data_IF_545927176712
#
_entry.id   IF_545927176712
#
_cell.length_a   1.000
_cell.length_b   1.000
_cell.length_c   1.000
_cell.angle_alpha   90.00
_cell.angle_beta   90.00
_cell.angle_gamma   90.00
#
_symmetry.space_group_name_H-M   'P 1'
#
loop_
_entity.id
_entity.type
_entity.pdbx_description
1 polymer ?
#
# COMPACT_ATOMS: atom_id res chain seq x y z
N UNK A 1 167.68 113.25 50.78
CA UNK A 1 167.23 113.58 52.34
C UNK A 1 167.58 112.33 53.13
N UNK A 2 168.00 112.34 54.12
CA UNK A 2 169.10 112.04 55.05
C UNK A 2 169.41 111.24 56.33
N UNK A 3 170.54 111.10 56.69
CA UNK A 3 170.90 110.41 57.46
C UNK A 3 170.20 110.54 58.82
N UNK A 4 170.02 109.82 59.85
CA UNK A 4 170.28 109.60 61.17
C UNK A 4 169.81 108.40 62.21
N UNK A 5 170.96 107.98 63.26
CA UNK A 5 171.44 107.21 64.10
C UNK A 5 170.01 106.52 64.58
N UNK A 6 170.58 104.66 65.17
CA UNK A 6 171.08 104.41 65.57
C UNK A 6 170.78 104.85 67.71
N UNK A 7 170.16 104.01 67.52
CA UNK A 7 169.92 103.71 69.01
C UNK A 7 169.25 102.90 69.89
N UNK A 8 167.76 102.61 69.24
CA UNK A 8 166.36 101.59 69.54
C UNK A 8 166.66 100.11 68.82
N UNK A 9 167.66 99.89 68.09
CA UNK A 9 167.84 98.95 67.26
C UNK A 9 167.75 97.44 68.68
N UNK A 10 169.24 97.85 68.53
CA UNK A 10 169.34 96.87 69.82
C UNK A 10 168.51 96.17 71.85
N UNK A 11 167.97 97.57 71.53
CA UNK A 11 167.00 96.95 72.55
C UNK A 11 165.59 96.48 71.92
N UNK A 12 165.72 97.22 70.66
CA UNK A 12 164.31 96.04 70.36
C UNK A 12 164.17 94.55 69.70
N UNK A 13 166.30 94.27 69.39
CA UNK A 13 166.81 93.27 69.15
C UNK A 13 166.46 91.94 70.92
N UNK A 14 167.05 92.97 71.24
CA UNK A 14 167.59 92.13 73.29
C UNK A 14 166.11 92.13 73.45
N UNK A 15 165.27 93.34 73.85
CA UNK A 15 163.20 93.00 74.28
C UNK A 15 163.06 91.46 73.44
N UNK A 16 163.29 91.31 72.15
CA UNK A 16 162.54 90.31 71.16
C UNK A 16 163.12 89.20 71.68
N UNK A 17 164.44 89.31 72.20
CA UNK A 17 165.69 87.74 72.34
C UNK A 17 165.38 87.17 73.56
N UNK A 18 164.88 88.21 74.82
CA UNK A 18 164.70 87.80 75.98
C UNK A 18 162.69 87.86 76.39
N UNK A 19 162.33 88.05 75.11
CA UNK A 19 161.11 87.61 74.44
C UNK A 19 160.71 86.14 74.31
N UNK A 20 161.55 86.06 73.16
CA UNK A 20 162.44 84.71 72.30
C UNK A 20 162.31 83.72 73.41
N UNK A 21 163.53 84.11 74.50
CA UNK A 21 164.13 82.70 75.43
C UNK A 21 162.83 83.13 77.02
N UNK A 22 161.63 84.08 77.21
CA UNK A 22 160.89 83.96 77.95
C UNK A 22 159.90 82.89 77.20
N UNK A 23 159.76 82.68 75.75
CA UNK A 23 159.04 81.87 75.25
C UNK A 23 159.46 80.48 75.52
N UNK A 24 160.98 80.34 75.08
CA UNK A 24 161.37 79.09 74.40
C UNK A 24 161.27 78.21 76.32
N UNK A 25 161.83 79.43 77.61
CA UNK A 25 161.88 78.46 79.03
C UNK A 25 160.10 78.01 79.27
N UNK A 26 158.97 78.75 78.93
CA UNK A 26 157.81 78.47 79.35
C UNK A 26 157.48 76.66 78.17
N UNK A 27 157.97 76.42 77.44
CA UNK A 27 157.80 75.13 76.09
C UNK A 27 158.72 74.23 76.49
N UNK A 28 159.63 74.40 77.68
CA UNK A 28 160.59 73.10 78.08
C UNK A 28 160.33 72.42 78.84
N UNK A 29 159.11 72.66 79.67
CA UNK A 29 158.47 71.78 80.90
C UNK A 29 157.11 71.24 80.41
N UNK A 30 156.75 71.17 79.14
CA UNK A 30 155.22 69.74 78.83
C UNK A 30 155.38 69.35 78.09
N UNK A 31 155.41 68.12 77.76
CA UNK A 31 155.14 66.71 76.65
C UNK A 31 153.70 66.87 75.92
N UNK A 32 154.09 67.06 74.74
CA UNK A 32 152.84 66.64 73.86
C UNK A 32 151.59 67.34 74.05
N UNK A 33 151.30 67.48 72.50
CA UNK A 33 149.71 68.36 72.32
C UNK A 33 149.75 67.49 70.85
N UNK A 34 148.68 66.74 70.31
CA UNK A 34 148.44 66.45 68.75
C UNK A 34 148.07 67.13 67.77
N UNK A 35 147.45 68.34 68.55
CA UNK A 35 146.76 69.67 67.61
C UNK A 35 148.04 70.21 67.00
N UNK A 36 149.15 70.08 67.19
CA UNK A 36 150.09 71.10 66.45
C UNK A 36 150.53 70.52 65.10
N UNK A 37 150.55 68.74 65.52
CA UNK A 37 150.88 68.02 64.51
C UNK A 37 149.66 67.64 63.57
N UNK A 38 148.32 67.92 64.05
CA UNK A 38 147.23 67.71 63.66
C UNK A 38 147.19 69.20 63.01
N UNK A 39 147.22 70.24 63.30
CA UNK A 39 147.37 71.54 62.51
C UNK A 39 148.21 71.49 61.23
N UNK A 40 149.34 70.93 61.46
CA UNK A 40 150.29 70.74 59.75
C UNK A 40 150.00 70.47 59.11
N UNK A 41 149.11 68.44 59.59
CA UNK A 41 148.83 67.81 58.49
C UNK A 41 147.23 68.31 57.89
N UNK A 42 146.18 68.79 58.52
CA UNK A 42 144.96 69.52 58.35
C UNK A 42 145.57 70.54 56.83
N UNK A 43 146.42 71.23 57.30
CA UNK A 43 147.01 72.42 56.59
C UNK A 43 147.37 72.01 55.30
N UNK A 44 148.12 70.91 55.32
CA UNK A 44 148.49 70.35 53.76
C UNK A 44 147.10 69.28 53.44
N UNK A 45 146.58 68.82 54.16
CA UNK A 45 145.32 67.94 53.78
C UNK A 45 144.35 69.49 53.00
N UNK A 46 143.98 70.64 52.92
CA UNK A 46 143.22 71.37 52.66
C UNK A 46 143.84 72.22 51.46
N UNK A 47 145.68 72.27 51.86
CA UNK A 47 146.08 72.41 49.92
C UNK A 47 146.31 71.78 49.20
N UNK A 48 146.39 70.36 49.77
CA UNK A 48 145.94 69.41 48.53
C UNK A 48 144.79 69.40 47.79
N UNK A 49 143.73 69.52 48.80
CA UNK A 49 142.30 69.41 48.24
C UNK A 49 142.25 70.58 47.79
N UNK A 50 142.36 71.75 47.90
CA UNK A 50 142.61 72.75 46.88
C UNK A 50 143.07 73.11 45.65
N UNK A 51 144.14 72.17 45.90
CA UNK A 51 145.29 72.29 44.46
C UNK A 51 144.67 71.10 43.27
N UNK A 52 143.38 70.68 43.97
CA UNK A 52 143.06 69.49 43.31
C UNK A 52 141.56 70.29 42.18
N UNK A 53 141.44 71.08 42.84
CA UNK A 53 140.00 72.11 42.63
C UNK A 53 140.99 73.43 41.61
N UNK A 54 141.28 72.19 39.99
CA UNK A 54 141.75 73.18 38.86
C UNK A 54 140.67 73.57 38.62
N UNK A 55 140.90 74.66 37.70
CA UNK A 55 139.75 75.39 36.51
C UNK A 55 139.36 73.76 35.82
N UNK A 56 139.87 73.00 35.46
CA UNK A 56 139.40 71.68 34.50
C UNK A 56 138.52 70.83 35.67
N UNK A 57 138.89 70.61 37.13
CA UNK A 57 138.17 69.43 37.70
C UNK A 57 136.34 70.09 37.90
N UNK A 58 136.53 71.85 38.27
CA UNK A 58 135.67 71.99 38.08
C UNK A 58 134.25 72.58 37.13
N UNK A 59 134.86 72.75 35.73
CA UNK A 59 134.95 72.59 34.31
C UNK A 59 133.93 71.12 34.07
N UNK A 60 134.66 69.96 34.61
CA UNK A 60 134.21 68.50 34.52
C UNK A 60 133.22 68.42 35.65
N UNK A 61 133.31 68.63 36.73
CA UNK A 61 132.26 68.64 37.85
C UNK A 61 130.75 69.27 36.84
N UNK A 62 131.19 70.51 36.36
CA UNK A 62 129.72 71.10 35.90
C UNK A 62 129.09 70.78 34.92
N UNK A 63 130.25 70.01 33.74
CA UNK A 63 130.19 68.70 32.32
C UNK A 63 129.22 67.68 32.87
N UNK A 64 129.46 67.12 34.36
CA UNK A 64 129.31 65.63 34.62
C UNK A 64 127.73 65.80 35.24
N UNK A 65 127.27 67.12 35.79
CA UNK A 65 126.51 67.44 36.13
C UNK A 65 125.05 68.12 35.05
N UNK A 66 126.20 68.50 34.01
CA UNK A 66 125.16 68.92 33.16
C UNK A 66 124.30 67.30 32.42
N UNK A 67 125.33 66.52 31.91
CA UNK A 67 125.42 65.03 31.87
C UNK A 67 124.32 64.10 32.35
N UNK A 68 124.21 64.55 33.81
CA UNK A 68 123.53 63.99 34.79
C UNK A 68 121.85 64.36 34.66
N UNK A 69 122.00 65.89 34.85
CA UNK A 69 120.54 66.39 34.26
C UNK A 69 120.32 66.22 32.90
N UNK A 70 120.79 65.93 31.82
CA UNK A 70 120.77 65.55 30.74
C UNK A 70 120.07 64.20 30.70
N UNK A 71 120.62 63.29 31.59
CA UNK A 71 120.14 61.69 31.82
C UNK A 71 118.73 62.10 32.44
N UNK A 72 118.40 62.58 33.55
CA UNK A 72 117.50 62.26 34.19
C UNK A 72 116.51 62.76 33.42
N UNK A 73 116.57 64.23 33.07
CA UNK A 73 115.49 65.05 31.54
C UNK A 73 115.00 63.59 30.58
N UNK A 74 116.50 62.81 29.87
CA UNK A 74 115.76 61.75 29.19
C UNK A 74 115.21 60.65 29.77
N UNK A 75 115.43 60.35 31.04
CA UNK A 75 114.73 58.81 31.97
C UNK A 75 112.99 59.74 32.34
N UNK A 76 113.08 60.66 32.64
CA UNK A 76 111.86 61.38 33.20
C UNK A 76 111.17 61.74 31.76
N UNK A 77 111.51 62.35 29.97
CA UNK A 77 110.98 62.05 28.93
C UNK A 77 110.48 60.39 28.39
N UNK A 78 111.69 59.22 28.97
CA UNK A 78 111.68 58.03 28.41
C UNK A 78 110.06 57.57 29.27
N UNK A 79 109.95 57.89 30.87
CA UNK A 79 109.18 57.59 31.86
C UNK A 79 107.84 58.15 30.87
N UNK A 80 108.14 59.59 30.96
CA UNK A 80 106.31 59.81 30.52
C UNK A 80 106.52 59.89 29.22
N UNK A 81 106.51 59.59 28.29
CA UNK A 81 106.27 59.02 27.14
C UNK A 81 105.99 57.35 27.32
N UNK A 82 106.54 56.73 28.47
CA UNK A 82 105.86 55.26 28.48
C UNK A 82 104.54 55.64 29.48
N UNK A 83 104.40 56.51 30.24
CA UNK A 83 103.07 56.62 30.66
C UNK A 83 102.30 57.40 29.98
N UNK A 84 102.74 57.83 28.85
CA UNK A 84 101.41 58.33 27.64
C UNK A 84 101.11 57.71 26.81
N UNK A 85 101.99 56.42 26.14
CA UNK A 85 101.47 55.10 25.53
C UNK A 85 100.27 54.22 26.37
N UNK A 86 100.79 53.99 27.77
CA UNK A 86 100.11 53.20 28.53
C UNK A 86 98.91 53.99 28.93
N UNK A 87 98.66 55.60 28.63
CA UNK A 87 97.48 55.85 28.56
C UNK A 87 96.32 56.12 27.26
N UNK A 88 97.32 56.29 26.09
CA UNK A 88 96.79 55.45 24.72
C UNK A 88 96.30 54.54 24.76
N UNK A 89 97.08 53.16 25.50
CA UNK A 89 96.52 51.97 25.39
C UNK A 89 95.66 51.74 26.15
N UNK A 90 95.05 52.07 27.29
CA UNK A 90 94.21 51.99 28.02
C UNK A 90 92.94 52.76 27.92
N UNK A 91 93.12 54.31 27.19
CA UNK A 91 91.96 54.96 26.46
C UNK A 91 91.08 53.88 24.95
N UNK A 92 92.21 53.26 24.62
CA UNK A 92 92.01 52.63 23.30
C UNK A 92 91.16 51.01 23.53
N UNK A 93 91.54 50.45 25.03
CA UNK A 93 91.32 49.39 25.48
C UNK A 93 89.85 49.69 26.16
N UNK A 94 89.81 50.40 26.88
CA UNK A 94 88.21 51.47 27.12
C UNK A 94 86.84 51.79 26.23
N UNK A 95 87.58 51.79 25.14
CA UNK A 95 86.64 52.16 24.04
C UNK A 95 86.22 50.29 23.34
N UNK A 96 87.51 50.00 23.22
CA UNK A 96 86.87 48.39 23.02
C UNK A 96 86.15 47.77 23.62
N UNK A 97 86.21 47.77 25.19
CA UNK A 97 85.52 47.45 26.14
C UNK A 97 84.09 47.97 26.42
N UNK A 98 83.97 49.31 25.78
CA UNK A 98 82.21 49.66 25.62
C UNK A 98 81.97 49.32 24.23
N UNK A 99 82.37 49.26 23.20
CA UNK A 99 82.04 48.74 21.96
C UNK A 99 81.41 47.19 22.26
N UNK A 100 82.29 46.27 23.25
CA UNK A 100 82.07 44.82 23.44
C UNK A 100 80.96 44.97 24.56
N UNK A 101 81.04 45.85 25.31
CA UNK A 101 79.48 45.95 26.29
C UNK A 101 78.29 46.28 25.56
N UNK A 102 78.59 47.13 24.24
CA UNK A 102 77.28 47.46 23.51
C UNK A 102 76.60 45.80 22.69
N UNK A 103 78.08 45.59 22.41
CA UNK A 103 77.40 44.52 21.63
C UNK A 103 77.01 43.28 22.64
N UNK A 104 77.38 43.33 23.85
CA UNK A 104 76.62 42.12 24.87
C UNK A 104 75.27 42.55 25.14
N UNK A 105 74.99 43.92 25.59
CA UNK A 105 74.00 44.15 25.59
C UNK A 105 72.96 44.03 24.30
N UNK A 106 73.14 44.14 22.93
CA UNK A 106 72.10 43.98 22.26
C UNK A 106 72.13 42.12 22.29
N UNK A 107 73.22 41.48 22.25
CA UNK A 107 72.85 39.98 22.27
C UNK A 107 72.03 39.91 22.99
N UNK A 108 71.70 40.15 24.63
CA UNK A 108 70.91 40.09 25.63
C UNK A 108 69.78 40.39 25.12
N UNK A 109 69.54 41.57 24.26
CA UNK A 109 68.36 42.34 24.79
C UNK A 109 67.42 40.99 22.89
N UNK A 110 68.19 40.47 21.97
CA UNK A 110 67.71 39.37 21.07
C UNK A 110 67.76 38.83 22.21
N UNK A 111 67.83 38.01 23.41
CA UNK A 111 68.21 36.47 23.80
C UNK A 111 66.95 36.94 24.71
N UNK A 112 66.43 38.09 25.46
CA UNK A 112 65.25 37.90 25.75
C UNK A 112 63.80 38.05 24.85
N UNK A 113 64.00 38.58 23.96
CA UNK A 113 63.17 38.80 23.07
C UNK A 113 62.67 36.99 22.49
N UNK A 114 63.95 36.32 21.78
CA UNK A 114 63.85 35.16 21.55
C UNK A 114 62.99 34.37 22.89
N UNK A 115 63.60 34.66 24.28
CA UNK A 115 62.80 33.97 24.75
C UNK A 115 61.84 33.98 25.12
N UNK A 116 60.78 35.38 24.83
CA UNK A 116 59.69 35.76 25.32
C UNK A 116 58.96 34.98 23.83
N UNK A 117 59.61 35.11 22.91
CA UNK A 117 58.76 34.94 21.48
C UNK A 117 59.03 33.07 21.41
N UNK A 118 59.79 32.64 22.60
CA UNK A 118 59.78 31.11 22.42
C UNK A 118 58.41 30.75 23.00
N UNK A 119 58.53 31.51 24.41
CA UNK A 119 57.29 31.04 25.35
C UNK A 119 55.86 31.39 24.84
N UNK A 120 55.70 32.28 24.67
CA UNK A 120 54.56 33.00 23.88
C UNK A 120 54.50 31.77 22.59
N UNK A 121 54.88 31.00 21.68
CA UNK A 121 54.89 30.00 21.03
C UNK A 121 54.42 28.65 21.69
N UNK A 122 55.23 28.51 22.68
CA UNK A 122 54.48 27.22 23.18
C UNK A 122 53.36 27.42 23.89
N UNK A 123 52.63 28.29 24.67
CA UNK A 123 51.92 28.64 25.42
C UNK A 123 50.52 28.66 23.83
N UNK A 124 50.81 29.44 22.60
CA UNK A 124 49.66 28.85 21.14
C UNK A 124 49.74 27.52 21.13
N UNK A 125 51.08 26.66 21.36
CA UNK A 125 50.71 25.35 20.78
C UNK A 125 50.55 24.57 22.23
N UNK A 126 50.45 25.38 23.01
CA UNK A 126 49.41 24.23 24.08
C UNK A 126 47.93 24.86 23.95
N UNK A 127 47.68 26.19 23.68
CA UNK A 127 46.33 26.52 23.45
C UNK A 127 45.34 25.55 22.31
N UNK A 128 46.59 25.65 21.12
CA UNK A 128 45.97 24.70 19.87
C UNK A 128 45.55 23.61 20.51
N UNK A 129 46.11 22.72 20.73
CA UNK A 129 46.18 21.11 21.47
C UNK A 129 45.24 20.62 22.45
N UNK A 130 45.08 22.10 22.95
CA UNK A 130 43.77 21.48 23.83
C UNK A 130 42.76 22.21 22.93
N UNK A 131 42.33 22.88 22.29
CA UNK A 131 41.63 22.96 21.07
C UNK A 131 41.46 21.54 20.79
N UNK A 132 42.07 21.44 20.21
CA UNK A 132 42.44 20.43 18.81
C UNK A 132 41.81 18.93 20.06
N UNK A 133 42.29 18.55 21.02
CA UNK A 133 41.55 18.12 21.76
C UNK A 133 39.95 17.70 22.19
N UNK A 134 39.74 19.11 22.51
CA UNK A 134 38.01 19.21 22.30
C UNK A 134 37.51 19.30 22.24
N UNK A 135 37.69 19.82 20.87
CA UNK A 135 36.92 19.32 19.15
C UNK A 135 36.68 18.01 19.05
N UNK A 136 38.00 17.21 19.21
CA UNK A 136 38.17 15.58 19.15
C UNK A 136 37.04 14.84 19.69
N UNK A 137 37.45 15.42 20.81
CA UNK A 137 36.49 14.91 22.35
C UNK A 137 34.49 15.07 21.94
N UNK A 138 34.65 16.76 21.72
CA UNK A 138 33.30 16.71 21.00
C UNK A 138 32.79 15.67 19.75
N UNK A 139 33.55 15.88 18.62
CA UNK A 139 32.92 15.21 17.69
C UNK A 139 33.01 13.65 17.87
N UNK A 140 33.73 13.11 18.88
CA UNK A 140 33.84 11.47 19.18
C UNK A 140 32.08 11.42 20.34
N UNK A 141 31.70 12.55 21.32
CA UNK A 141 30.56 12.32 22.06
C UNK A 141 29.48 12.61 20.59
N UNK A 142 29.70 13.39 19.64
CA UNK A 142 28.38 13.83 18.69
C UNK A 142 28.10 12.24 18.09
N UNK A 143 29.29 12.09 17.29
CA UNK A 143 29.12 10.50 16.77
C UNK A 143 28.31 9.32 17.88
N UNK A 144 28.95 9.15 18.72
CA UNK A 144 28.35 8.19 19.73
C UNK A 144 26.74 8.38 19.94
N UNK A 145 26.58 10.01 19.86
CA UNK A 145 24.84 10.52 20.84
C UNK A 145 24.52 9.84 19.15
N UNK A 146 24.81 10.45 18.39
CA UNK A 146 23.89 10.02 17.38
C UNK A 146 23.89 9.11 16.85
N UNK A 147 24.66 7.99 16.33
CA UNK A 147 24.99 7.09 16.11
C UNK A 147 23.84 5.58 17.32
N UNK A 148 23.94 6.09 18.48
CA UNK A 148 22.63 5.02 19.62
C UNK A 148 21.81 5.84 19.46
N UNK A 149 21.05 7.26 18.66
CA UNK A 149 19.91 7.46 18.23
C UNK A 149 19.41 6.77 17.26
N UNK A 150 20.60 6.59 15.93
CA UNK A 150 20.16 6.47 14.96
C UNK A 150 19.86 4.53 14.94
N UNK A 151 20.41 3.94 15.98
CA UNK A 151 20.66 2.73 16.47
C UNK A 151 19.30 2.38 16.72
N UNK A 152 18.56 3.44 18.28
CA UNK A 152 17.33 3.40 18.37
C UNK A 152 16.31 3.17 17.44
N UNK A 153 16.46 4.34 16.73
CA UNK A 153 15.30 4.76 15.69
C UNK A 153 15.04 3.43 14.67
N UNK A 154 16.21 3.24 14.64
CA UNK A 154 16.53 1.33 13.45
C UNK A 154 15.62 0.37 13.81
N UNK A 155 16.12 -0.07 15.47
CA UNK A 155 15.32 -1.01 16.05
C UNK A 155 13.65 -0.27 16.26
N UNK A 156 13.30 0.41 16.54
CA UNK A 156 12.34 1.28 16.62
C UNK A 156 11.43 1.00 15.32
N UNK A 157 11.84 0.96 14.16
CA UNK A 157 11.76 1.04 13.21
C UNK A 157 11.59 -0.80 12.36
N UNK A 158 12.31 -0.78 12.78
CA UNK A 158 12.05 -2.92 12.96
C UNK A 158 11.03 -3.02 13.45
N UNK A 159 10.66 -2.84 14.75
CA UNK A 159 9.81 -3.42 15.79
C UNK A 159 8.22 -2.90 14.69
N UNK A 160 8.35 -1.53 14.82
CA UNK A 160 7.18 -1.18 13.92
C UNK A 160 6.88 -1.79 12.48
N UNK A 161 7.43 -1.93 12.29
CA UNK A 161 7.51 -3.05 10.78
C UNK A 161 6.78 -4.67 11.02
N UNK A 162 7.43 -4.99 12.12
CA UNK A 162 7.04 -6.22 12.28
C UNK A 162 5.81 -6.61 12.94
N UNK A 163 5.56 -5.54 14.08
CA UNK A 163 4.11 -4.97 14.50
C UNK A 163 3.07 -5.27 13.15
N UNK A 164 3.20 -4.45 12.28
CA UNK A 164 2.15 -3.78 11.14
C UNK A 164 1.97 -5.60 10.04
N UNK A 165 3.15 -5.98 10.41
CA UNK A 165 3.18 -7.04 9.38
C UNK A 165 2.58 -8.43 9.97
N UNK A 166 2.52 -8.47 11.49
CA UNK A 166 1.86 -9.39 12.51
C UNK A 166 0.24 -9.20 12.14
N UNK A 167 -0.14 -7.37 12.11
CA UNK A 167 -1.37 -6.62 12.16
C UNK A 167 -2.28 -7.73 11.07
N UNK A 168 -1.29 -7.66 9.82
CA UNK A 168 -1.66 -7.56 8.62
C UNK A 168 -1.54 -9.05 8.04
N UNK A 169 -1.08 -10.14 8.69
CA UNK A 169 -1.38 -11.27 8.71
C UNK A 169 -2.37 -11.54 9.41
N UNK A 170 -2.99 -11.62 10.55
CA UNK A 170 -3.67 -11.71 11.38
C UNK A 170 -5.34 -11.04 10.60
N UNK A 171 -5.39 -9.97 10.18
CA UNK A 171 -6.39 -9.12 8.95
C UNK A 171 -6.93 -10.17 7.92
N UNK A 172 -5.60 -10.73 7.46
CA UNK A 172 -5.73 -11.65 6.39
C UNK A 172 -6.09 -12.84 6.91
N UNK A 173 -5.85 -13.65 7.65
CA UNK A 173 -6.34 -14.72 8.49
C UNK A 173 -7.42 -14.82 8.80
N UNK A 174 -8.03 -13.90 9.14
CA UNK A 174 -9.83 -13.27 9.88
C UNK A 174 -10.18 -13.25 8.51
N UNK A 175 -9.94 -12.24 7.55
CA UNK A 175 -10.67 -12.13 6.06
C UNK A 175 -10.75 -13.72 5.57
N UNK A 176 -9.26 -14.49 5.22
CA UNK A 176 -9.80 -15.71 4.69
C UNK A 176 -10.82 -16.85 5.52
N UNK A 177 -10.92 -16.68 6.56
CA UNK A 177 -11.53 -17.47 7.94
C UNK A 177 -13.41 -16.81 7.43
N UNK A 178 -13.47 -15.87 7.38
CA UNK A 178 -14.65 -14.90 7.18
C UNK A 178 -15.05 -15.48 5.81
N UNK A 179 -14.55 -15.33 4.65
CA UNK A 179 -14.84 -15.59 3.56
C UNK A 179 -14.94 -16.51 3.18
N UNK A 180 -14.32 -18.21 3.82
CA UNK A 180 -14.54 -19.35 3.97
C UNK A 180 -15.78 -19.62 5.04
N UNK A 181 -16.27 -18.66 5.70
CA UNK A 181 -17.20 -19.05 6.26
C UNK A 181 -18.63 -19.08 5.70
N UNK A 182 -18.60 -17.35 5.35
CA UNK A 182 -20.05 -17.18 4.06
C UNK A 182 -19.86 -17.90 2.80
N UNK A 183 -18.69 -18.57 2.82
CA UNK A 183 -18.51 -19.58 1.19
C UNK A 183 -19.54 -20.70 1.87
N UNK A 184 -19.44 -20.88 2.96
CA UNK A 184 -19.78 -22.63 3.30
C UNK A 184 -21.46 -22.38 4.10
N UNK A 185 -21.78 -20.92 4.64
CA UNK A 185 -22.91 -20.43 4.66
C UNK A 185 -23.81 -20.71 3.52
N UNK A 186 -23.54 -19.64 2.40
CA UNK A 186 -24.34 -19.83 1.37
C UNK A 186 -24.09 -21.45 0.53
N UNK A 187 -23.39 -21.86 0.58
CA UNK A 187 -23.79 -23.14 -0.19
C UNK A 187 -24.56 -24.32 1.12
N UNK A 188 -24.67 -23.85 1.94
CA UNK A 188 -25.86 -24.79 2.85
C UNK A 188 -27.08 -23.94 2.69
N UNK A 189 -27.07 -22.77 2.61
CA UNK A 189 -28.24 -22.12 2.04
C UNK A 189 -29.11 -22.63 0.80
N UNK A 190 -27.82 -22.40 -0.27
CA UNK A 190 -28.06 -22.90 -1.61
C UNK A 190 -28.88 -24.22 -1.97
N UNK A 191 -28.18 -25.29 -0.86
CA UNK A 191 -28.06 -26.84 -0.83
C UNK A 191 -29.62 -27.24 -0.20
N UNK A 192 -30.09 -26.24 0.98
CA UNK A 192 -31.67 -26.46 1.70
C UNK A 192 -32.55 -25.68 0.79
N UNK A 193 -32.46 -24.86 -0.17
CA UNK A 193 -33.36 -24.60 -0.90
C UNK A 193 -33.74 -25.51 -1.92
N UNK A 194 -32.48 -25.96 -2.90
CA UNK A 194 -32.72 -26.80 -3.33
C UNK A 194 -33.39 -28.77 -3.17
N UNK A 195 -32.85 -28.74 -1.81
CA UNK A 195 -33.81 -30.01 -1.31
C UNK A 195 -34.99 -29.62 -0.60
N UNK A 196 -35.53 -28.62 -0.55
CA UNK A 196 -36.73 -28.04 -0.41
C UNK A 196 -37.23 -27.91 -1.90
N UNK A 197 -36.48 -27.57 -2.83
CA UNK A 197 -37.34 -27.39 -4.49
C UNK A 197 -37.63 -28.60 -4.72
N UNK A 198 -36.84 -30.01 -4.52
CA UNK A 198 -36.51 -31.21 -4.27
C UNK A 198 -38.25 -31.76 -4.24
N UNK A 199 -38.04 -31.59 -3.15
CA UNK A 199 -39.06 -32.26 -2.36
C UNK A 199 -40.58 -32.03 -2.08
N UNK A 200 -40.91 -30.17 -2.80
CA UNK A 200 -41.64 -30.03 -3.46
C UNK A 200 -42.28 -30.81 -5.01
N UNK A 201 -40.88 -30.45 -5.10
CA UNK A 201 -41.53 -31.12 -6.72
C UNK A 201 -41.70 -32.67 -6.86
N UNK A 202 -41.23 -33.39 -6.08
CA UNK A 202 -41.18 -35.09 -5.31
C UNK A 202 -42.83 -34.97 -5.34
N UNK A 203 -43.15 -34.22 -3.86
CA UNK A 203 -44.66 -34.46 -3.76
C UNK A 203 -45.91 -34.14 -5.00
N UNK A 204 -45.35 -32.64 -5.42
CA UNK A 204 -46.54 -32.18 -6.96
C UNK A 204 -46.40 -33.76 -7.89
N UNK A 205 -45.42 -34.49 -7.74
CA UNK A 205 -45.03 -35.68 -8.92
C UNK A 205 -46.09 -36.72 -8.26
N UNK A 206 -45.87 -36.95 -7.41
CA UNK A 206 -47.23 -37.75 -6.59
C UNK A 206 -48.24 -37.85 -6.40
N UNK A 207 -48.33 -36.53 -6.19
CA UNK A 207 -49.80 -35.99 -6.01
C UNK A 207 -51.04 -36.53 -7.75
N UNK A 208 -49.61 -35.94 -8.56
CA UNK A 208 -50.27 -35.56 -10.18
C UNK A 208 -49.95 -37.35 -10.46
N UNK A 209 -49.38 -38.14 -10.01
CA UNK A 209 -49.40 -39.65 -10.51
C UNK A 209 -50.87 -40.18 -9.75
N UNK A 210 -50.90 -39.98 -8.59
CA UNK A 210 -52.02 -40.43 -7.89
C UNK A 210 -53.63 -39.83 -8.73
N UNK A 211 -53.45 -38.35 -9.07
CA UNK A 211 -54.31 -38.14 -9.94
C UNK A 211 -54.46 -38.69 -10.94
N UNK A 212 -53.79 -39.16 -12.05
CA UNK A 212 -53.57 -39.85 -12.99
C UNK A 212 -54.31 -41.55 -12.87
N UNK A 213 -53.56 -41.90 -11.90
CA UNK A 213 -54.05 -43.40 -11.80
C UNK A 213 -55.49 -43.69 -11.14
N UNK A 214 -55.94 -42.47 -10.80
CA UNK A 214 -57.22 -42.30 -10.26
C UNK A 214 -58.42 -42.54 -11.60
N UNK A 215 -58.20 -40.87 -12.31
CA UNK A 215 -58.85 -41.26 -13.29
C UNK A 215 -58.39 -42.25 -14.68
N UNK A 216 -57.41 -43.19 -14.47
CA UNK A 216 -57.06 -44.45 -15.01
C UNK A 216 -58.41 -45.36 -14.72
N UNK A 217 -58.08 -45.62 -13.64
CA UNK A 217 -59.20 -46.62 -12.58
C UNK A 217 -60.26 -46.33 -12.87
N UNK A 218 -60.90 -45.23 -12.78
CA UNK A 218 -62.14 -44.96 -13.10
C UNK A 218 -62.53 -44.89 -14.71
N UNK A 219 -61.65 -44.25 -15.72
CA UNK A 219 -61.72 -45.31 -17.20
C UNK A 219 -62.00 -46.42 -17.57
N UNK A 220 -61.10 -47.46 -16.47
CA UNK A 220 -60.98 -48.28 -17.06
C UNK A 220 -62.23 -49.19 -16.37
N UNK A 221 -63.24 -49.01 -15.21
CA UNK A 221 -63.95 -49.47 -14.12
C UNK A 221 -65.35 -48.72 -15.52
N UNK A 222 -65.42 -47.93 -15.98
CA UNK A 222 -66.37 -47.13 -17.19
C UNK A 222 -66.44 -48.37 -18.74
N UNK A 223 -64.97 -48.26 -18.78
CA UNK A 223 -64.99 -49.10 -19.93
C UNK A 223 -65.56 -50.80 -19.90
N UNK A 224 -65.37 -51.58 -19.15
CA UNK A 224 -65.35 -52.92 -18.28
C UNK A 224 -67.06 -52.81 -17.76
N UNK A 225 -67.25 -51.64 -17.50
CA UNK A 225 -69.31 -51.82 -17.31
C UNK A 225 -70.14 -51.69 -18.00
N UNK A 226 -69.24 -51.10 -19.07
CA UNK A 226 -70.19 -50.95 -20.75
C UNK A 226 -69.69 -51.42 -21.23
N UNK A 227 -68.91 -52.06 -21.36
CA UNK A 227 -67.85 -53.53 -22.75
C UNK A 227 -69.41 -54.22 -22.66
N UNK A 228 -69.81 -54.76 -21.87
CA UNK A 228 -71.40 -55.93 -22.16
C UNK A 228 -71.67 -55.07 -23.00
N UNK A 229 -72.90 -54.20 -22.58
CA UNK A 229 -73.67 -53.31 -23.50
C UNK A 229 -73.30 -52.82 -24.77
N UNK A 230 -72.01 -52.51 -24.82
CA UNK A 230 -71.41 -52.19 -25.75
C UNK A 230 -71.29 -53.64 -27.21
N UNK A 231 -70.92 -54.50 -26.52
CA UNK A 231 -71.27 -55.78 -27.23
C UNK A 231 -72.14 -56.20 -27.86
N UNK A 232 -73.60 -56.23 -26.88
CA UNK A 232 -74.92 -56.44 -27.05
C UNK A 232 -75.49 -55.23 -28.01
N UNK A 233 -74.89 -54.22 -28.31
CA UNK A 233 -75.88 -53.49 -29.22
C UNK A 233 -74.64 -53.30 -30.43
N UNK A 234 -73.54 -53.92 -30.35
CA UNK A 234 -72.73 -53.90 -31.76
C UNK A 234 -73.78 -55.29 -32.18
N UNK A 235 -73.59 -56.62 -31.63
CA UNK A 235 -74.41 -57.98 -32.28
C UNK A 235 -76.40 -57.17 -32.63
N UNK A 236 -76.38 -56.96 -31.40
CA UNK A 236 -77.92 -55.89 -32.60
C UNK A 236 -78.05 -55.12 -33.67
N UNK A 237 -76.99 -54.73 -33.56
CA UNK A 237 -76.44 -53.80 -34.96
C UNK A 237 -76.08 -54.48 -35.90
N UNK A 238 -75.16 -55.37 -36.09
CA UNK A 238 -74.97 -56.31 -36.99
C UNK A 238 -75.96 -57.43 -37.40
N UNK A 239 -76.71 -57.87 -36.75
CA UNK A 239 -78.19 -58.69 -36.73
C UNK A 239 -79.08 -57.83 -36.95
N UNK A 240 -79.07 -56.58 -36.96
CA UNK A 240 -80.63 -55.75 -37.39
C UNK A 240 -80.95 -55.96 -39.07
N UNK A 241 -80.00 -55.84 -39.78
CA UNK A 241 -79.98 -56.03 -41.37
C UNK A 241 -80.88 -57.20 -41.33
N UNK A 242 -80.47 -58.44 -41.24
CA UNK A 242 -81.48 -59.69 -41.08
C UNK A 242 -82.53 -59.63 -40.58
N UNK A 243 -82.82 -59.19 -39.05
CA UNK A 243 -83.90 -59.24 -38.32
C UNK A 243 -85.40 -58.67 -39.47
N UNK A 244 -84.32 -57.24 -39.70
CA UNK A 244 -85.44 -56.42 -40.92
C UNK A 244 -85.73 -57.27 -41.73
N UNK A 245 -84.99 -57.84 -42.58
CA UNK A 245 -85.42 -58.81 -43.70
C UNK A 245 -86.09 -59.63 -43.24
N UNK A 246 -86.03 -60.50 -42.43
CA UNK A 246 -87.28 -61.68 -42.08
C UNK A 246 -88.19 -60.78 -41.98
N UNK A 247 -88.65 -59.82 -40.35
CA UNK A 247 -89.50 -59.45 -40.37
C UNK A 247 -90.43 -58.75 -41.41
N UNK A 248 -89.50 -57.87 -42.67
CA UNK A 248 -90.18 -57.66 -43.46
C UNK A 248 -90.76 -58.78 -44.32
N UNK A 249 -90.36 -59.69 -44.66
CA UNK A 249 -90.68 -60.87 -45.56
C UNK A 249 -91.90 -61.89 -44.63
N UNK A 250 -91.62 -61.94 -43.29
CA UNK A 250 -93.08 -62.36 -42.48
C UNK A 250 -93.96 -61.32 -42.16
N UNK A 251 -94.22 -60.13 -42.57
CA UNK A 251 -95.18 -59.07 -42.44
C UNK A 251 -95.69 -59.02 -44.09
N UNK A 252 -94.66 -58.93 -45.03
CA UNK A 252 -95.69 -59.39 -46.53
C UNK A 252 -96.29 -60.74 -46.25
N UNK A 253 -95.63 -61.76 -46.22
CA UNK A 253 -96.28 -63.01 -46.47
C UNK A 253 -97.62 -62.92 -45.09
N UNK A 254 -97.96 -62.35 -44.29
CA UNK A 254 -98.55 -61.81 -43.43
C UNK A 254 -99.58 -60.82 -43.89
N UNK A 255 -99.51 -60.15 -44.95
CA UNK A 255 -100.30 -59.19 -45.44
C UNK A 255 -101.04 -59.61 -46.75
N UNK A 256 -100.00 -60.79 -47.77
CA UNK A 256 -100.97 -61.91 -48.68
C UNK A 256 -101.69 -62.51 -47.80
N UNK A 257 -101.52 -63.37 -46.87
CA UNK A 257 -102.33 -64.27 -46.63
C UNK A 257 -103.70 -63.93 -46.04
N UNK A 258 -103.79 -62.43 -45.04
CA UNK A 258 -104.71 -61.77 -45.00
C UNK A 258 -105.27 -61.56 -46.14
N UNK A 259 -104.95 -60.32 -47.05
CA UNK A 259 -105.75 -59.99 -48.18
C UNK A 259 -106.26 -61.04 -49.01
N UNK A 260 -105.24 -62.02 -49.54
CA UNK A 260 -106.03 -63.30 -49.94
C UNK A 260 -107.47 -64.57 -49.03
N UNK A 261 -107.35 -63.79 -47.96
CA UNK A 261 -108.22 -64.42 -46.60
C UNK A 261 -109.56 -63.53 -47.13
N UNK A 262 -109.55 -62.19 -47.11
CA UNK A 262 -110.50 -61.42 -47.09
C UNK A 262 -111.23 -61.36 -48.50
N UNK A 263 -110.54 -61.28 -49.62
CA UNK A 263 -110.76 -61.76 -51.10
C UNK A 263 -111.68 -62.95 -51.22
N UNK A 264 -111.34 -64.44 -50.52
CA UNK A 264 -111.73 -65.51 -50.33
C UNK A 264 -113.16 -65.22 -49.95
N UNK A 265 -113.04 -64.19 -48.33
CA UNK A 265 -114.44 -64.43 -47.60
C UNK A 265 -115.54 -63.47 -48.65
N UNK A 266 -114.99 -62.27 -48.88
CA UNK A 266 -115.56 -61.59 -50.19
C UNK A 266 -116.42 -62.06 -51.48
N UNK A 267 -115.34 -62.96 -51.95
CA UNK A 267 -116.11 -63.90 -53.13
C UNK A 267 -116.97 -64.67 -52.76
N UNK A 268 -116.66 -65.69 -51.23
CA UNK A 268 -117.53 -66.43 -51.20
C UNK A 268 -119.39 -65.45 -50.87
N UNK A 269 -119.03 -64.43 -49.86
CA UNK A 269 -120.00 -63.43 -49.58
C UNK A 269 -120.87 -63.10 -50.95
N UNK A 270 -119.79 -62.72 -52.33
CA UNK A 270 -120.50 -62.74 -53.12
C UNK A 270 -121.54 -63.91 -53.90
N UNK A 271 -120.78 -64.51 -53.83
CA UNK A 271 -121.66 -65.99 -54.11
C UNK A 271 -122.56 -66.22 -53.49
N UNK A 272 -122.44 -66.34 -52.22
CA UNK A 272 -123.34 -66.43 -51.93
C UNK A 272 -124.81 -65.33 -51.92
N UNK A 273 -124.68 -63.88 -51.78
CA UNK A 273 -125.63 -63.19 -51.96
C UNK A 273 -125.88 -63.34 -53.87
N UNK A 274 -125.37 -64.10 -54.72
CA UNK A 274 -125.48 -64.24 -55.85
C UNK A 274 -126.84 -65.58 -55.90
N UNK A 275 -126.29 -66.37 -55.19
CA UNK A 275 -126.91 -67.68 -54.95
C UNK A 275 -128.43 -67.14 -54.38
N UNK A 276 -128.22 -66.50 -53.50
CA UNK A 276 -129.07 -65.77 -52.74
C UNK A 276 -130.18 -64.89 -53.46
N UNK A 277 -129.94 -64.19 -54.52
CA UNK A 277 -130.51 -63.66 -55.24
C UNK A 277 -131.26 -64.59 -56.18
N UNK A 278 -130.39 -65.61 -56.98
CA UNK A 278 -131.05 -66.00 -58.01
C UNK A 278 -132.20 -67.08 -57.44
N UNK A 279 -132.29 -67.53 -56.13
CA UNK A 279 -133.27 -67.99 -55.15
C UNK A 279 -134.69 -67.05 -55.21
N UNK A 280 -134.30 -66.22 -55.07
CA UNK A 280 -135.23 -64.77 -54.59
C UNK A 280 -136.10 -64.69 -56.15
N UNK A 281 -135.09 -64.58 -57.27
CA UNK A 281 -135.73 -64.26 -59.14
C UNK A 281 -136.60 -65.78 -58.77
N UNK A 282 -135.75 -66.81 -58.75
CA UNK A 282 -136.59 -68.14 -59.20
C UNK A 282 -138.07 -68.36 -58.16
N UNK A 283 -137.80 -67.90 -56.69
CA UNK A 283 -139.30 -67.89 -56.08
C UNK A 283 -140.26 -66.34 -56.66
N UNK A 284 -139.79 -65.49 -57.32
CA UNK A 284 -140.68 -64.62 -57.76
C UNK A 284 -141.22 -65.14 -58.55
N UNK A 285 -140.31 -65.93 -60.25
CA UNK A 285 -141.01 -66.45 -61.87
C UNK A 285 -142.03 -67.66 -60.64
N UNK A 286 -141.38 -68.59 -59.96
CA UNK A 286 -142.78 -69.71 -59.56
C UNK A 286 -144.03 -68.69 -59.07
N UNK A 287 -143.87 -67.78 -58.16
CA UNK A 287 -144.64 -66.75 -57.96
C UNK A 287 -145.83 -65.98 -58.79
N UNK A 288 -145.11 -65.88 -60.14
CA UNK A 288 -145.98 -64.81 -61.01
C UNK A 288 -146.38 -66.39 -62.00
N UNK A 289 -145.62 -67.31 -62.30
CA UNK A 289 -146.54 -68.65 -62.80
C UNK A 289 -147.47 -68.74 -62.44
N UNK A 290 -147.47 -69.57 -60.79
CA UNK A 290 -148.64 -69.60 -60.10
C UNK A 290 -149.80 -68.38 -60.00
N UNK A 291 -149.66 -66.80 -60.48
CA UNK A 291 -150.72 -66.26 -60.43
C UNK A 291 -150.95 -65.61 -62.00
N UNK A 292 -150.48 -66.69 -62.91
CA UNK A 292 -150.81 -66.71 -64.15
C UNK A 292 -151.29 -67.39 -64.54
N UNK A 293 -151.28 -68.92 -63.79
CA UNK A 293 -152.47 -70.24 -63.91
C UNK A 293 -153.51 -69.72 -63.04
N UNK A 294 -153.47 -69.17 -62.33
CA UNK A 294 -154.84 -68.47 -61.54
C UNK A 294 -155.56 -67.71 -62.16
N UNK A 295 -155.03 -66.91 -62.88
CA UNK A 295 -155.69 -65.57 -63.93
C UNK A 295 -155.62 -66.37 -65.24
N UNK A 296 -155.40 -67.58 -65.64
CA UNK A 296 -155.56 -68.47 -66.69
C UNK A 296 -157.08 -69.30 -66.34
N UNK A 297 -157.27 -69.48 -65.35
CA UNK A 297 -158.53 -69.96 -64.12
C UNK A 297 -159.50 -68.89 -64.45
N UNK A 298 -158.98 -67.67 -64.39
CA UNK A 298 -160.56 -67.37 -64.37
C UNK A 298 -160.48 -66.87 -65.71
N UNK A 299 -159.58 -66.32 -66.66
CA UNK A 299 -160.46 -66.14 -67.98
C UNK A 299 -161.16 -67.67 -68.50
N UNK A 300 -160.57 -68.68 -67.88
CA UNK A 300 -161.31 -69.94 -68.41
C UNK A 300 -162.60 -69.73 -67.90
N UNK A 301 -162.76 -68.94 -66.84
CA UNK A 301 -163.97 -68.97 -65.71
C UNK A 301 -165.12 -67.58 -66.76
N UNK A 302 -164.18 -66.52 -66.77
CA UNK A 302 -165.33 -66.17 -67.44
C UNK A 302 -165.98 -66.54 -68.68
N UNK A 303 -164.63 -67.44 -69.54
CA UNK A 303 -165.01 -67.28 -70.92
C UNK A 303 -166.32 -68.71 -70.68
N UNK A 304 -166.21 -69.61 -69.99
CA UNK A 304 -167.24 -70.55 -69.58
C UNK A 304 -168.82 -69.62 -69.05
N UNK A 305 -168.64 -68.64 -68.20
CA UNK A 305 -169.82 -67.29 -68.16
C UNK A 305 -170.25 -66.54 -69.24
N UNK A 306 -169.41 -66.25 -70.22
CA UNK A 306 -169.88 -66.04 -71.10
C UNK A 306 -170.52 -67.00 -72.59
N UNK A 307 -169.88 -68.33 -72.48
CA UNK A 307 -170.57 -68.98 -73.51
C UNK A 307 -172.21 -69.10 -72.64
N UNK A 308 -172.36 -69.40 -71.35
CA UNK A 308 -173.40 -69.33 -70.85
C UNK A 308 -174.50 -68.19 -71.31
N UNK A 309 -173.80 -67.22 -71.25
CA UNK A 309 -174.02 -65.86 -71.52
C UNK A 309 -174.59 -65.65 -72.98
N UNK A 310 -173.94 -66.03 -73.98
CA UNK A 310 -174.47 -66.70 -75.56
C UNK A 310 -175.30 -67.80 -75.72
N UNK A 311 -175.49 -68.63 -75.24
CA UNK A 311 -176.37 -69.61 -74.40
C UNK A 311 -178.02 -69.01 -74.16
N UNK A 312 -178.06 -68.41 -73.28
CA UNK A 312 -178.88 -67.41 -72.80
C UNK A 312 -179.46 -66.18 -73.67
N UNK A 313 -178.78 -65.52 -74.45
CA UNK A 313 -178.97 -64.73 -75.68
C UNK A 313 -179.36 -65.47 -76.45
N UNK A 314 -179.00 -66.37 -77.27
CA UNK A 314 -179.67 -67.51 -77.84
C UNK A 314 -181.06 -67.79 -78.11
N UNK A 315 -181.05 -68.28 -76.35
CA UNK A 315 -182.77 -69.13 -76.24
C UNK A 315 -183.39 -67.82 -75.88
N UNK A 316 -182.98 -66.61 -75.64
CA UNK A 316 -184.11 -65.75 -75.57
C UNK A 316 -184.25 -65.02 -77.07
N UNK A 317 -183.45 -65.16 -78.20
CA UNK A 317 -183.68 -64.70 -79.73
C UNK A 317 -184.81 -65.72 -79.76
N UNK A 318 -184.64 -66.97 -79.86
CA UNK A 318 -186.01 -68.01 -80.22
C UNK A 318 -186.86 -68.06 -79.44
N UNK A 319 -187.21 -67.46 -78.06
CA UNK A 319 -188.73 -67.09 -77.90
C UNK A 319 -189.14 -65.68 -77.96
N UNK A 320 -188.42 -64.49 -78.71
CA UNK A 320 -188.97 -63.30 -79.01
C UNK A 320 -189.54 -63.50 -81.06
N UNK A 321 -189.02 -63.91 -81.74
CA UNK A 321 -189.68 -65.03 -82.65
C UNK A 321 -190.74 -65.34 -83.34
N UNK A 322 -191.71 -65.94 -82.10
CA UNK A 322 -192.37 -66.59 -82.14
C UNK A 322 -194.07 -65.94 -81.55
N UNK A 323 -194.06 -64.98 -81.54
CA UNK A 323 -195.21 -64.00 -80.97
C UNK A 323 -195.30 -62.82 -81.48
N UNK A 324 -195.71 -62.55 -82.93
CA UNK A 324 -196.96 -61.49 -83.21
C UNK A 324 -196.61 -60.45 -84.54
N UNK A 325 -196.69 -61.43 -85.63
CA UNK A 325 -197.74 -61.16 -86.62
C UNK A 325 -198.58 -62.75 -87.08
N UNK A 326 -199.95 -61.94 -87.70
CA UNK A 326 -200.97 -63.05 -88.32
C UNK A 326 -201.06 -64.30 -87.42
N UNK A 327 -202.29 -64.96 -87.35
CA UNK A 327 -203.63 -64.67 -87.43
C UNK A 327 -203.72 -63.45 -88.75
N UNK A 328 -203.82 -64.46 -90.26
CA UNK A 328 -204.84 -65.75 -90.49
C UNK A 328 -204.74 -67.13 -89.25
N UNK A 329 -205.77 -67.19 -89.20
CA UNK A 329 -206.93 -67.91 -88.39
C UNK A 329 -206.27 -69.46 -88.13
N UNK A 330 -206.06 -69.58 -86.82
CA UNK A 330 -206.11 -71.49 -86.30
C UNK A 330 -205.18 -72.54 -87.22
N UNK A 331 -204.29 -73.58 -86.96
CA UNK A 331 -204.16 -74.55 -86.59
C UNK A 331 -202.47 -74.55 -85.94
#
# INVERSE_FOLDING_TARGET
>A
MTQTASESSKFRVMKSFEEILAAKKNLASKVATKEEEAEKEKGKQILETAATYTTDSIVKGLADLQLYFGSIINQLLDNLHQESTKLEELKLAIEIENKHLQELQKVRVVADALHILTQEHQEKLGFLEQNFSEHQENIAKDMTTKRKAWQKEQQEYEAAIEEENQLLIKQRENEAADYQYELEHQRKIEMDEYEEMKRKLERELQELNQEKEKKWQERESYLAENQVEFEENRQKVEGFEEELKQAYVKAKDDAIKEATRQAKVKEDLFAKEWEGMKNGYELKIESLEETIERQTEQINDIYTQLQEAVQQAQDLAMRAFASSNNGAQTK
#
